data_IF_333948389288
#
_entry.id   IF_333948389288
#
_cell.length_a   1.000
_cell.length_b   1.000
_cell.length_c   1.000
_cell.angle_alpha   90.00
_cell.angle_beta   90.00
_cell.angle_gamma   90.00
#
_symmetry.space_group_name_H-M   'P 1'
#
loop_
_entity.id
_entity.type
_entity.pdbx_description
1 polymer ?
#
# COMPACT_ATOMS: atom_id res chain seq x y z
N UNK A 1 -5.55 9.41 -9.46
CA UNK A 1 -7.40 10.27 -10.25
C UNK A 1 -8.09 9.20 -11.40
N UNK A 2 -8.77 8.21 -10.52
CA UNK A 2 -9.33 7.58 -11.88
C UNK A 2 -10.74 8.69 -12.64
N UNK A 3 -10.04 8.25 -13.79
CA UNK A 3 -11.08 8.66 -15.31
C UNK A 3 -11.49 7.85 -15.18
N UNK A 4 -13.28 7.90 -14.50
CA UNK A 4 -14.26 7.15 -14.77
C UNK A 4 -14.62 7.50 -16.27
N UNK A 5 -14.06 6.94 -17.30
CA UNK A 5 -14.43 7.10 -18.60
C UNK A 5 -15.96 6.45 -18.97
N UNK A 6 -16.66 6.96 -19.22
CA UNK A 6 -17.99 6.61 -20.07
C UNK A 6 -17.56 4.98 -19.98
N UNK A 7 -18.28 3.95 -18.88
CA UNK A 7 -17.80 2.73 -19.30
C UNK A 7 -19.04 1.80 -20.49
N UNK A 8 -19.34 2.56 -20.77
CA UNK A 8 -20.40 2.14 -22.05
C UNK A 8 -18.96 2.56 -23.14
N UNK A 9 -18.37 3.55 -23.27
CA UNK A 9 -17.29 3.77 -24.54
C UNK A 9 -16.31 2.51 -23.87
N UNK A 10 -15.95 2.29 -23.32
CA UNK A 10 -14.87 1.48 -22.53
C UNK A 10 -15.56 -0.39 -23.42
N UNK A 11 -16.72 -0.44 -22.72
CA UNK A 11 -17.60 -1.51 -23.27
C UNK A 11 -17.43 -1.52 -24.72
N UNK A 12 -17.82 -0.74 -25.39
CA UNK A 12 -17.65 -0.45 -26.93
C UNK A 12 -16.11 -0.48 -27.66
N UNK A 13 -15.12 -0.28 -26.75
CA UNK A 13 -14.03 -0.25 -27.22
C UNK A 13 -13.77 -2.19 -26.95
N UNK A 14 -13.96 -2.77 -26.24
CA UNK A 14 -12.96 -3.84 -25.80
C UNK A 14 -14.52 -4.70 -27.35
N UNK A 15 -15.41 -4.32 -28.54
CA UNK A 15 -15.40 -5.02 -29.58
C UNK A 15 -14.69 -4.67 -30.74
N UNK A 16 -14.78 -2.87 -30.39
CA UNK A 16 -14.18 -2.54 -31.45
C UNK A 16 -13.20 -1.08 -31.06
N UNK A 17 -11.85 -1.71 -30.94
CA UNK A 17 -10.19 -0.68 -30.25
C UNK A 17 -10.32 0.18 -30.95
N UNK A 18 -9.70 1.08 -30.69
CA UNK A 18 -9.47 2.60 -30.91
C UNK A 18 -7.70 2.50 -30.92
N UNK A 19 -7.31 2.96 -31.58
CA UNK A 19 -5.63 2.77 -31.61
C UNK A 19 -5.11 4.49 -31.21
N UNK A 20 -6.05 5.16 -31.76
CA UNK A 20 -5.85 6.76 -31.41
C UNK A 20 -5.97 7.35 -30.36
N UNK A 21 -7.38 6.65 -29.47
CA UNK A 21 -7.80 6.89 -28.37
C UNK A 21 -8.60 6.00 -27.51
N UNK A 22 -7.40 5.25 -26.84
CA UNK A 22 -8.16 3.79 -26.11
C UNK A 22 -8.77 4.72 -24.77
N UNK A 23 -9.65 3.86 -24.70
CA UNK A 23 -10.40 4.33 -23.33
C UNK A 23 -10.65 3.10 -22.21
N UNK A 24 -10.03 3.08 -21.21
CA UNK A 24 -10.22 2.04 -20.04
C UNK A 24 -10.84 2.46 -19.14
N UNK A 25 -11.41 1.44 -18.51
CA UNK A 25 -11.36 1.38 -17.16
C UNK A 25 -11.30 0.39 -15.72
N UNK A 26 -10.44 1.13 -14.48
CA UNK A 26 -9.58 0.36 -13.78
C UNK A 26 -10.63 0.42 -12.11
N UNK A 27 -10.34 -0.51 -11.27
CA UNK A 27 -10.86 -0.21 -10.20
C UNK A 27 -12.60 -0.92 -10.27
N UNK A 28 -13.10 -1.21 -11.12
CA UNK A 28 -14.65 -1.29 -11.25
C UNK A 28 -15.13 -2.45 -9.80
N UNK A 29 -15.97 -2.14 -9.21
CA UNK A 29 -16.42 -2.90 -8.01
C UNK A 29 -17.94 -3.06 -8.47
N UNK A 30 -18.32 -4.77 -9.41
CA UNK A 30 -19.48 -4.48 -9.45
C UNK A 30 -20.20 -4.80 -8.19
N UNK A 31 -21.52 -4.40 -7.88
CA UNK A 31 -21.91 -4.43 -6.82
C UNK A 31 -22.59 -6.27 -6.39
N UNK A 32 -22.07 -6.59 -5.55
CA UNK A 32 -22.73 -7.97 -5.02
C UNK A 32 -21.95 -9.09 -5.85
N UNK A 33 -20.23 -9.16 -6.57
CA UNK A 33 -20.42 -10.21 -7.65
C UNK A 33 -19.29 -10.65 -6.42
N UNK A 34 -18.33 -10.25 -6.08
CA UNK A 34 -17.35 -10.87 -5.38
C UNK A 34 -17.86 -10.91 -3.96
N UNK A 35 -19.33 -10.89 -3.48
CA UNK A 35 -19.80 -11.52 -2.09
C UNK A 35 -20.11 -12.89 -3.02
N UNK A 36 -20.44 -13.20 -4.08
CA UNK A 36 -20.84 -14.42 -4.61
C UNK A 36 -19.51 -15.54 -5.14
N UNK A 37 -18.83 -14.67 -5.73
CA UNK A 37 -17.63 -15.32 -6.18
C UNK A 37 -16.22 -14.23 -6.44
N UNK A 38 -15.61 -14.51 -5.13
CA UNK A 38 -14.43 -13.89 -4.20
C UNK A 38 -13.37 -14.53 -5.60
N UNK A 39 -12.52 -13.44 -5.64
CA UNK A 39 -11.39 -13.54 -6.64
C UNK A 39 -10.37 -13.96 -5.37
N UNK A 40 -9.73 -15.36 -5.31
CA UNK A 40 -8.86 -15.58 -4.03
C UNK A 40 -7.40 -15.91 -4.63
N UNK A 41 -6.39 -15.19 -3.48
CA UNK A 41 -4.98 -15.96 -3.69
C UNK A 41 -4.95 -17.53 -4.14
N UNK A 42 -4.33 -17.80 -4.90
CA UNK A 42 -3.96 -19.49 -5.16
C UNK A 42 -3.59 -20.05 -3.92
N UNK A 43 -3.97 -21.27 -4.11
CA UNK A 43 -3.48 -21.78 -2.64
C UNK A 43 -1.96 -22.20 -2.96
N UNK A 44 -1.33 -22.49 -4.32
CA UNK A 44 0.37 -22.07 -4.68
C UNK A 44 0.78 -20.90 -4.32
N UNK A 45 0.65 -19.96 -4.30
CA UNK A 45 0.84 -18.83 -3.42
C UNK A 45 1.22 -18.66 -2.11
N UNK A 46 0.05 -19.61 -1.08
CA UNK A 46 0.13 -19.46 0.02
C UNK A 46 1.13 -20.21 0.32
N UNK A 47 1.71 -21.00 -0.14
CA UNK A 47 2.99 -21.96 0.01
C UNK A 47 4.40 -20.98 -0.22
N UNK A 48 4.13 -19.85 -0.87
CA UNK A 48 5.69 -19.23 -0.33
C UNK A 48 5.16 -17.75 0.07
N UNK A 49 4.57 -16.93 0.06
CA UNK A 49 3.29 -16.24 0.98
C UNK A 49 1.97 -15.75 1.28
N UNK A 50 2.03 -15.92 2.70
CA UNK A 50 0.50 -15.93 3.28
C UNK A 50 -0.54 -14.64 2.93
N UNK A 51 -1.17 -14.59 2.06
CA UNK A 51 -2.05 -13.22 1.84
C UNK A 51 -3.08 -13.12 3.23
N UNK A 52 -2.78 -11.86 4.07
CA UNK A 52 -3.80 -11.32 4.65
C UNK A 52 -4.35 -10.19 4.62
N UNK A 53 -5.48 -9.76 4.87
CA UNK A 53 -6.51 -8.95 4.50
C UNK A 53 -6.57 -8.78 3.05
N UNK A 54 -7.46 -9.84 2.75
CA UNK A 54 -7.87 -9.75 1.14
C UNK A 54 -9.11 -8.42 0.90
N UNK A 55 -8.37 -7.40 1.13
CA UNK A 55 -8.96 -6.04 1.28
C UNK A 55 -9.68 -5.88 -0.12
N UNK A 56 -9.34 -5.98 -1.32
CA UNK A 56 -9.90 -5.17 -2.62
C UNK A 56 -10.03 -5.79 -3.67
N UNK A 57 -11.30 -6.61 -4.12
CA UNK A 57 -11.24 -7.41 -5.31
C UNK A 57 -11.84 -6.30 -6.63
N UNK A 58 -11.18 -6.11 -8.06
CA UNK A 58 -11.47 -4.79 -8.71
C UNK A 58 -11.32 -5.93 -10.17
N UNK A 59 -12.42 -5.35 -11.03
CA UNK A 59 -12.21 -5.70 -12.45
C UNK A 59 -11.52 -4.67 -13.01
N UNK A 60 -10.55 -4.36 -13.56
CA UNK A 60 -9.94 -3.63 -15.13
C UNK A 60 -10.70 -3.74 -16.68
N UNK A 61 -11.08 -3.12 -17.07
CA UNK A 61 -11.89 -3.29 -18.53
C UNK A 61 -10.75 -2.46 -19.66
N UNK A 62 -10.24 -3.26 -20.42
CA UNK A 62 -8.76 -2.90 -20.87
C UNK A 62 -8.93 -3.08 -22.80
N UNK A 63 -9.61 -2.26 -23.19
CA UNK A 63 -9.56 -2.44 -24.78
C UNK A 63 -7.90 -2.37 -24.86
N UNK A 64 -8.33 -2.91 -26.40
CA UNK A 64 -6.31 -3.23 -27.19
C UNK A 64 -5.77 -2.00 -27.32
N UNK A 65 -4.72 -1.63 -27.05
CA UNK A 65 -4.31 -0.90 -27.27
C UNK A 65 -3.87 0.68 -26.16
N UNK A 66 -4.70 -0.30 -24.78
CA UNK A 66 -4.64 0.74 -23.61
C UNK A 66 -3.85 0.32 -22.81
N UNK A 67 -2.70 1.77 -22.46
CA UNK A 67 -1.99 1.81 -21.31
C UNK A 67 -2.32 2.13 -20.19
N UNK A 68 -2.36 1.30 -19.13
CA UNK A 68 -2.08 1.90 -17.72
C UNK A 68 -0.83 2.03 -17.30
N UNK A 69 -0.54 3.65 -17.35
CA UNK A 69 1.10 4.34 -17.12
C UNK A 69 1.34 3.40 -15.28
N UNK A 70 2.51 3.90 -15.15
CA UNK A 70 3.59 3.34 -14.14
C UNK A 70 2.87 4.14 -12.99
N UNK A 71 3.05 2.92 -12.24
CA UNK A 71 2.29 3.62 -10.56
C UNK A 71 2.51 2.43 -9.62
N UNK A 72 1.98 2.02 -8.59
CA UNK A 72 2.32 1.47 -7.23
C UNK A 72 0.97 1.61 -6.67
N UNK A 73 0.43 0.42 -6.56
CA UNK A 73 -0.87 -0.01 -5.61
C UNK A 73 -0.95 -0.04 -4.59
N UNK A 74 -1.32 1.54 -4.31
CA UNK A 74 -1.78 1.85 -2.84
C UNK A 74 -0.33 1.44 -1.35
N UNK A 75 0.78 0.95 -2.34
CA UNK A 75 2.16 0.07 -1.35
C UNK A 75 1.97 -1.52 -0.60
N UNK A 76 0.92 -1.59 -1.43
CA UNK A 76 0.66 -2.86 -0.50
C UNK A 76 0.82 -4.37 -1.95
N UNK A 77 0.45 -5.71 -1.44
CA UNK A 77 0.58 -6.51 -2.70
C UNK A 77 -0.94 -6.94 -3.61
N UNK A 78 -0.59 -7.27 -4.97
CA UNK A 78 -1.61 -7.66 -5.33
C UNK A 78 -1.34 -8.72 -6.28
N UNK A 79 -2.53 -9.42 -6.95
CA UNK A 79 -2.49 -10.25 -7.72
C UNK A 79 -3.49 -10.26 -9.05
N UNK A 80 -2.96 -10.14 -10.15
CA UNK A 80 -3.52 -9.93 -11.25
C UNK A 80 -3.61 -11.18 -12.22
N UNK A 81 -5.14 -11.87 -12.64
CA UNK A 81 -5.26 -12.47 -13.94
C UNK A 81 -6.57 -11.97 -14.64
N UNK A 82 -5.66 -12.11 -16.04
CA UNK A 82 -6.60 -11.75 -17.40
C UNK A 82 -7.82 -12.87 -17.41
N UNK A 83 -8.74 -12.41 -18.42
CA UNK A 83 -9.84 -13.49 -18.26
C UNK A 83 -9.76 -13.65 -19.86
N UNK A 84 -10.24 -15.08 -20.55
CA UNK A 84 -10.59 -15.27 -21.23
C UNK A 84 -8.97 -14.99 -22.55
N UNK A 85 -9.60 -14.01 -23.69
CA UNK A 85 -8.50 -13.93 -24.85
C UNK A 85 -7.57 -12.62 -24.55
N UNK A 86 -7.89 -12.22 -23.38
CA UNK A 86 -6.91 -10.77 -22.31
C UNK A 86 -5.49 -11.05 -22.55
N UNK A 87 -4.47 -10.18 -23.20
CA UNK A 87 -3.68 -10.02 -23.35
C UNK A 87 -2.54 -9.32 -23.07
N UNK A 88 -1.55 -9.64 -21.89
CA UNK A 88 -1.13 -7.75 -21.21
C UNK A 88 0.47 -8.24 -21.30
N UNK A 89 1.21 -7.21 -21.83
CA UNK A 89 2.70 -6.41 -21.03
C UNK A 89 2.60 -5.92 -20.39
N UNK A 90 3.46 -6.90 -19.21
CA UNK A 90 4.05 -5.85 -17.88
C UNK A 90 4.85 -5.42 -18.08
N UNK A 91 5.47 -4.39 -17.74
CA UNK A 91 6.58 -3.52 -17.19
C UNK A 91 6.62 -3.38 -15.91
N UNK A 92 7.12 -4.17 -14.84
CA UNK A 92 7.49 -3.82 -13.66
C UNK A 92 9.09 -4.06 -13.19
N UNK A 93 9.36 -2.99 -12.41
CA UNK A 93 10.37 -2.70 -11.63
C UNK A 93 10.71 -2.49 -10.28
N UNK A 94 12.18 -3.11 -9.78
CA UNK A 94 11.91 -3.21 -8.05
C UNK A 94 11.37 -2.21 -7.40
N UNK A 95 11.50 -1.93 -6.51
CA UNK A 95 11.00 -0.95 -5.68
C UNK A 95 12.77 -0.51 -4.71
N UNK A 96 13.32 -0.21 -5.65
CA UNK A 96 15.08 0.20 -4.78
C UNK A 96 14.95 1.70 -5.12
N UNK A 97 15.51 2.19 -3.66
CA UNK A 97 15.68 3.50 -3.50
C UNK A 97 15.60 4.53 -4.69
N UNK A 98 16.23 4.56 -5.34
CA UNK A 98 16.26 4.98 -6.69
C UNK A 98 15.20 5.22 -7.80
N UNK A 99 14.59 4.17 -8.04
CA UNK A 99 13.13 3.92 -8.55
C UNK A 99 12.30 4.69 -8.21
N UNK A 100 11.96 4.66 -6.78
CA UNK A 100 11.43 5.10 -5.60
C UNK A 100 11.56 6.93 -6.07
N UNK A 101 12.49 7.33 -5.65
CA UNK A 101 12.77 8.34 -5.96
C UNK A 101 12.34 9.35 -7.39
N UNK A 102 12.85 8.39 -8.12
CA UNK A 102 12.38 8.93 -9.74
C UNK A 102 10.57 9.08 -9.61
N UNK A 103 10.52 8.08 -9.36
CA UNK A 103 8.91 7.97 -8.63
C UNK A 103 7.69 9.27 -8.08
N UNK A 104 8.48 9.46 -6.80
CA UNK A 104 8.41 10.61 -5.76
C UNK A 104 8.64 12.10 -6.74
N UNK A 105 9.41 12.14 -7.82
CA UNK A 105 9.73 13.08 -8.11
C UNK A 105 8.51 13.56 -9.50
N UNK A 106 7.96 12.56 -10.14
CA UNK A 106 7.24 12.84 -11.15
C UNK A 106 5.55 12.51 -10.74
N UNK A 107 5.46 12.54 -9.34
CA UNK A 107 4.13 11.87 -8.85
C UNK A 107 3.10 12.23 -9.48
N UNK A 108 3.37 13.91 -9.75
CA UNK A 108 2.07 14.61 -10.18
C UNK A 108 2.13 14.35 -11.97
N UNK A 109 3.12 13.94 -12.29
CA UNK A 109 2.79 13.82 -14.00
C UNK A 109 2.14 12.71 -14.40
N UNK A 110 1.70 12.58 -15.88
CA UNK A 110 1.13 11.76 -16.60
C UNK A 110 2.00 11.18 -17.45
N UNK A 111 2.13 10.28 -17.98
CA UNK A 111 3.53 9.95 -19.11
C UNK A 111 4.48 9.50 -18.31
N UNK A 112 4.20 8.62 -16.87
CA UNK A 112 5.44 8.62 -16.34
C UNK A 112 6.35 7.38 -16.73
N UNK A 113 5.61 6.32 -17.24
CA UNK A 113 7.15 5.56 -18.17
C UNK A 113 7.39 6.19 -19.31
N UNK A 114 7.10 7.23 -20.04
CA UNK A 114 7.59 7.62 -21.04
C UNK A 114 8.68 8.38 -20.48
N UNK A 115 8.56 9.01 -19.71
CA UNK A 115 9.59 10.41 -18.79
C UNK A 115 10.62 9.65 -17.96
N UNK A 116 10.23 8.53 -17.14
CA UNK A 116 10.97 7.73 -16.23
C UNK A 116 11.89 6.29 -16.35
N UNK A 117 10.80 5.61 -17.59
CA UNK A 117 10.86 4.59 -17.67
C UNK A 117 12.64 4.37 -18.33
N UNK A 118 13.30 4.90 -18.80
CA UNK A 118 14.89 4.52 -19.36
C UNK A 118 15.76 5.09 -18.20
N UNK A 119 15.18 5.65 -16.97
CA UNK A 119 16.38 5.97 -15.79
C UNK A 119 15.90 4.69 -14.67
N UNK A 120 14.68 3.85 -15.00
CA UNK A 120 14.31 2.38 -14.13
C UNK A 120 15.53 1.73 -14.13
N UNK A 121 15.58 0.99 -13.39
CA UNK A 121 16.54 -0.12 -12.99
C UNK A 121 16.07 -1.34 -12.14
N UNK A 122 16.40 -2.29 -12.84
CA UNK A 122 16.32 -3.88 -12.64
C UNK A 122 15.19 -4.14 -13.42
N UNK A 123 14.42 -3.39 -14.71
CA UNK A 123 13.15 -3.89 -14.90
C UNK A 123 13.11 -5.23 -15.30
N UNK A 124 11.75 -5.88 -15.20
CA UNK A 124 11.32 -7.11 -15.60
C UNK A 124 10.23 -6.91 -17.02
N UNK A 125 10.22 -7.08 -18.05
CA UNK A 125 9.13 -7.28 -19.45
C UNK A 125 8.94 -8.77 -19.65
N UNK A 126 6.94 -8.87 -19.10
CA UNK A 126 7.03 -10.31 -19.69
C UNK A 126 5.42 -10.08 -20.09
N UNK A 127 5.13 -11.14 -21.04
CA UNK A 127 3.41 -11.64 -21.19
C UNK A 127 2.63 -12.14 -20.44
N UNK A 128 1.61 -11.72 -19.95
CA UNK A 128 0.64 -12.51 -19.22
C UNK A 128 -0.84 -12.56 -20.03
N UNK A 129 -1.45 -13.76 -20.25
CA UNK A 129 -2.50 -13.99 -20.66
C UNK A 129 -3.87 -14.80 -19.56
N UNK A 130 -4.59 -15.42 -19.64
CA UNK A 130 -5.45 -15.71 -18.79
C UNK A 130 -4.80 -17.50 -18.24
N UNK A 131 -3.79 -17.50 -18.71
CA UNK A 131 -3.36 -19.03 -18.16
C UNK A 131 -2.31 -18.77 -17.14
N UNK A 132 -1.94 -17.12 -16.81
CA UNK A 132 -0.89 -17.18 -15.79
C UNK A 132 -1.57 -16.28 -14.77
N UNK A 133 -1.61 -16.27 -13.68
CA UNK A 133 -1.62 -14.63 -12.70
C UNK A 133 -0.21 -14.37 -12.37
N UNK A 134 -0.37 -12.96 -12.62
CA UNK A 134 0.45 -11.78 -11.91
C UNK A 134 0.54 -11.52 -10.56
N UNK A 135 1.82 -11.91 -9.28
CA UNK A 135 1.85 -11.15 -8.45
C UNK A 135 2.88 -9.93 -8.44
N UNK A 136 2.26 -8.94 -7.99
CA UNK A 136 2.63 -7.42 -7.96
C UNK A 136 3.53 -7.42 -6.26
N UNK A 137 4.27 -7.66 -6.03
CA UNK A 137 5.03 -7.34 -4.74
C UNK A 137 4.91 -6.19 -4.24
N UNK A 138 4.79 -5.57 -2.97
CA UNK A 138 4.58 -4.43 -2.14
C UNK A 138 5.57 -3.42 -3.27
N UNK A 139 5.05 -2.17 -3.03
CA UNK A 139 5.84 -0.61 -3.52
C UNK A 139 6.52 -1.32 -5.28
N UNK A 140 6.11 -2.44 -5.90
CA UNK A 140 6.82 -2.93 -6.97
C UNK A 140 5.98 -1.56 -7.89
N UNK A 141 6.97 -0.88 -8.66
CA UNK A 141 6.36 -0.05 -9.80
C UNK A 141 5.84 -0.88 -10.97
N UNK A 142 5.02 -0.72 -11.35
CA UNK A 142 4.47 -1.48 -13.28
C UNK A 142 3.76 -0.64 -13.49
N UNK A 143 3.78 -1.09 -14.85
CA UNK A 143 3.17 -0.34 -16.87
C UNK A 143 2.18 -1.53 -16.75
N UNK A 144 1.36 -1.40 -17.32
CA UNK A 144 0.67 -2.09 -18.26
C UNK A 144 -0.02 -2.30 -19.42
N UNK A 145 0.49 -2.49 -20.51
CA UNK A 145 -0.25 -2.55 -22.01
C UNK A 145 -1.19 -3.58 -22.35
N UNK A 146 -2.12 -3.18 -23.45
CA UNK A 146 -3.56 -4.36 -23.41
C UNK A 146 -2.81 -4.51 -24.84
N UNK A 147 -2.14 -6.10 -25.17
CA UNK A 147 -2.28 -6.23 -26.30
C UNK A 147 -3.14 -6.62 -27.27
N UNK A 148 -4.34 -7.77 -26.54
CA UNK A 148 -5.36 -8.05 -26.74
C UNK A 148 -6.18 -7.83 -25.76
N UNK A 149 -7.32 -7.11 -26.01
CA UNK A 149 -8.73 -6.38 -25.33
C UNK A 149 -9.36 -7.52 -24.49
N UNK A 150 -10.06 -6.69 -22.95
CA UNK A 150 -10.67 -7.86 -22.45
C UNK A 150 -10.70 -7.40 -20.72
N UNK A 151 -10.75 -8.20 -19.91
CA UNK A 151 -11.10 -8.16 -18.33
C UNK A 151 -9.83 -8.75 -17.94
N UNK A 152 -9.68 -8.13 -16.65
CA UNK A 152 -8.54 -8.31 -15.53
C UNK A 152 -8.93 -8.18 -14.64
N UNK A 153 -9.33 -9.44 -13.04
CA UNK A 153 -9.35 -9.29 -11.99
C UNK A 153 -7.92 -9.00 -11.09
N UNK A 154 -8.39 -8.55 -10.41
CA UNK A 154 -6.85 -8.00 -9.53
C UNK A 154 -7.49 -8.08 -7.96
N UNK A 155 -6.79 -8.19 -7.26
CA UNK A 155 -6.98 -9.00 -5.62
C UNK A 155 -5.95 -8.14 -4.80
N UNK A 156 -6.24 -7.27 -3.95
CA UNK A 156 -5.19 -6.44 -3.32
C UNK A 156 -5.24 -7.48 -2.27
N UNK A 157 -4.06 -7.14 -1.35
CA UNK A 157 -4.21 -7.89 0.15
C UNK A 157 -2.90 -7.71 0.57
N UNK A 158 -1.94 -7.62 1.73
CA UNK A 158 -1.08 -7.76 2.78
C UNK A 158 -0.70 -8.87 3.23
N UNK A 159 1.18 -9.31 2.88
CA UNK A 159 1.18 -10.31 3.42
C UNK A 159 2.57 -10.39 4.79
N UNK A 160 2.86 -10.52 5.60
CA UNK A 160 4.17 -10.74 6.61
C UNK A 160 5.23 -9.65 6.28
N UNK A 161 5.19 -10.16 4.92
CA UNK A 161 6.81 -9.19 4.54
C UNK A 161 6.43 -8.12 3.59
N UNK A 162 5.24 -7.46 4.09
CA UNK A 162 5.00 -6.31 3.13
C UNK A 162 4.95 -4.58 3.64
N UNK A 163 4.67 -5.31 5.39
CA UNK A 163 4.98 -4.01 6.01
C UNK A 163 6.09 -3.05 6.35
N UNK A 164 6.87 -3.65 6.60
CA UNK A 164 8.25 -2.76 6.07
C UNK A 164 8.09 -2.14 4.81
N UNK A 165 8.55 -2.62 4.02
CA UNK A 165 7.86 -1.80 2.09
C UNK A 165 6.52 -0.53 2.65
N UNK A 166 5.73 -1.08 3.02
CA UNK A 166 4.27 -0.23 3.08
C UNK A 166 4.73 0.99 4.00
N UNK A 167 5.49 0.82 4.99
CA UNK A 167 5.96 2.28 5.75
C UNK A 167 7.04 2.93 5.26
N UNK A 168 7.73 2.08 4.27
CA UNK A 168 8.61 3.47 3.24
C UNK A 168 7.79 3.72 2.11
N UNK A 169 6.89 2.98 2.06
CA UNK A 169 6.02 3.97 0.61
C UNK A 169 4.91 5.23 1.54
N UNK A 170 4.78 5.28 2.59
CA UNK A 170 4.26 6.16 3.64
C UNK A 170 5.03 7.09 3.57
N UNK A 171 6.69 6.93 4.43
CA UNK A 171 7.65 7.42 4.41
C UNK A 171 8.17 8.55 3.51
N UNK A 172 8.12 8.02 2.39
CA UNK A 172 8.50 8.56 0.63
C UNK A 172 7.49 9.72 0.21
N UNK A 173 5.80 9.21 1.19
CA UNK A 173 5.25 10.40 0.53
C UNK A 173 4.70 10.06 -0.76
N UNK A 174 4.53 8.65 -1.11
CA UNK A 174 3.94 8.13 -2.73
C UNK A 174 2.86 8.15 -2.52
N UNK A 175 2.07 8.08 -1.93
CA UNK A 175 0.43 8.14 -1.33
C UNK A 175 -0.40 9.42 -1.67
N UNK A 176 0.25 10.49 -1.75
CA UNK A 176 0.10 11.94 -2.56
C UNK A 176 -0.48 11.88 -3.69
N UNK A 177 -0.09 10.41 -4.31
CA UNK A 177 -0.61 10.18 -5.58
C UNK A 177 -2.24 9.83 -5.50
N UNK A 178 -2.82 9.63 -4.59
CA UNK A 178 -3.93 9.34 -4.48
C UNK A 178 -4.99 10.16 -4.22
N UNK A 179 -6.42 10.52 -4.66
CA UNK A 179 -7.49 11.55 -3.61
C UNK A 179 -7.16 11.00 -2.42
N UNK A 180 -7.98 12.20 -1.49
CA UNK A 180 -7.99 11.92 -0.21
C UNK A 180 -8.60 10.72 0.22
N UNK A 181 -9.56 9.95 -0.08
CA UNK A 181 -10.02 8.71 0.70
C UNK A 181 -8.92 7.27 0.15
N UNK A 182 -8.49 7.76 -1.10
CA UNK A 182 -7.16 6.85 -1.60
C UNK A 182 -6.27 7.11 -0.30
N UNK A 183 -5.48 8.23 -0.32
CA UNK A 183 -4.63 8.55 1.21
C UNK A 183 -5.28 7.93 2.16
N UNK A 184 -5.97 8.12 2.80
CA UNK A 184 -6.89 7.73 3.97
C UNK A 184 -6.85 6.19 4.01
N UNK A 185 -7.32 5.76 2.81
CA UNK A 185 -7.41 4.00 2.77
C UNK A 185 -5.54 3.09 3.04
N UNK A 186 -4.71 4.17 2.25
CA UNK A 186 -3.26 3.44 2.86
C UNK A 186 -2.56 3.47 3.62
N UNK A 187 -3.30 4.24 5.04
CA UNK A 187 -2.76 4.25 5.48
C UNK A 187 -4.01 3.44 6.95
N UNK A 188 -4.78 3.24 6.74
CA UNK A 188 -6.04 1.85 7.29
C UNK A 188 -5.65 0.85 6.79
N UNK A 189 -5.04 0.57 5.91
CA UNK A 189 -4.91 -0.52 5.35
C UNK A 189 -3.15 -1.17 5.99
N UNK A 190 -2.04 0.06 6.49
CA UNK A 190 -1.12 0.09 7.16
C UNK A 190 -1.44 -0.42 8.48
N UNK A 191 -2.74 -0.30 9.21
CA UNK A 191 -2.57 -0.13 10.59
C UNK A 191 -3.52 -1.26 10.49
N UNK A 192 -4.14 -2.07 9.85
CA UNK A 192 -4.50 -3.46 9.79
C UNK A 192 -4.03 -4.18 9.46
N UNK A 193 -2.53 -3.90 8.69
CA UNK A 193 -1.03 -4.69 8.87
C UNK A 193 -0.54 -5.01 9.63
N UNK A 194 -0.66 -3.84 10.84
CA UNK A 194 0.20 -3.55 11.49
C UNK A 194 -0.34 -4.47 12.59
N UNK A 195 -1.91 -4.82 12.57
CA UNK A 195 -2.29 -5.56 13.67
C UNK A 195 -1.60 -6.59 13.69
N UNK A 196 -1.98 -7.38 11.77
CA UNK A 196 -2.03 -8.55 11.63
C UNK A 196 -0.60 -9.32 12.38
N UNK A 197 0.66 -8.41 11.76
CA UNK A 197 1.96 -8.93 11.76
C UNK A 197 2.43 -9.15 13.69
N UNK A 198 1.33 -7.74 14.14
CA UNK A 198 1.65 -8.14 15.59
C UNK A 198 1.39 -9.47 16.47
N UNK A 199 -0.07 -9.94 15.92
CA UNK A 199 -1.01 -10.81 16.28
C UNK A 199 -0.03 -12.27 15.94
N UNK A 200 0.70 -12.28 14.38
CA UNK A 200 1.72 -13.50 14.38
C UNK A 200 3.04 -13.31 14.79
N UNK A 201 3.40 -12.28 15.87
CA UNK A 201 4.29 -12.02 17.11
C UNK A 201 5.75 -11.62 16.17
N UNK A 202 5.69 -10.51 14.85
CA UNK A 202 6.60 -10.35 14.22
C UNK A 202 6.69 -8.74 14.32
N UNK A 203 6.87 -8.35 15.77
CA UNK A 203 6.81 -7.10 16.28
C UNK A 203 8.02 -6.20 15.91
N UNK A 204 9.22 -6.64 15.81
CA UNK A 204 10.58 -6.13 14.80
C UNK A 204 10.38 -5.54 13.54
N UNK A 205 9.45 -5.79 12.88
CA UNK A 205 8.60 -5.43 11.42
C UNK A 205 8.02 -4.05 11.54
N UNK A 206 7.19 -4.31 12.61
CA UNK A 206 5.96 -3.36 12.45
C UNK A 206 6.63 -2.15 13.55
N UNK A 207 7.96 -2.19 14.66
CA UNK A 207 8.75 -1.17 15.14
C UNK A 207 9.54 -0.57 13.84
N UNK A 208 10.30 -1.18 13.02
CA UNK A 208 10.97 -1.02 11.93
C UNK A 208 9.83 -0.43 11.00
N UNK A 209 9.23 -0.56 10.31
CA UNK A 209 8.05 0.35 9.74
C UNK A 209 7.48 1.66 9.87
N UNK A 210 6.96 1.03 11.55
CA UNK A 210 6.43 2.61 12.00
C UNK A 210 7.23 3.64 12.51
N UNK A 211 8.58 3.45 12.49
CA UNK A 211 9.86 4.40 12.99
C UNK A 211 10.25 4.85 11.75
N UNK A 212 9.58 4.39 10.81
CA UNK A 212 9.95 4.67 9.11
C UNK A 212 8.86 6.08 9.08
N UNK A 213 7.48 5.69 9.44
CA UNK A 213 6.49 6.55 9.50
C UNK A 213 6.21 8.36 10.17
N UNK A 214 7.42 8.09 11.24
CA UNK A 214 7.38 9.07 12.43
C UNK A 214 7.26 10.46 11.62
N UNK A 215 8.15 10.95 11.03
CA UNK A 215 8.07 11.99 10.08
C UNK A 215 6.46 12.34 9.26
N UNK A 216 5.54 11.29 8.89
CA UNK A 216 4.52 11.33 8.19
C UNK A 216 2.90 11.46 8.81
N UNK A 217 2.78 11.05 10.16
CA UNK A 217 2.01 10.41 11.10
C UNK A 217 1.64 12.12 11.52
N UNK A 218 1.99 13.01 11.79
CA UNK A 218 1.62 14.52 11.98
C UNK A 218 0.95 14.89 10.91
N UNK A 219 0.87 14.86 9.94
CA UNK A 219 0.03 15.07 8.47
C UNK A 219 -1.04 14.34 7.97
N UNK A 220 -1.18 13.33 8.95
CA UNK A 220 -2.25 12.71 8.38
C UNK A 220 -3.24 12.67 9.20
N UNK A 221 -4.98 13.16 8.37
CA UNK A 221 -5.91 12.47 9.21
C UNK A 221 -6.34 11.54 9.32
N UNK A 222 -5.93 10.38 9.69
CA UNK A 222 -6.43 8.81 10.20
C UNK A 222 -7.07 10.02 11.79
N UNK A 223 -7.86 8.84 12.23
CA UNK A 223 -8.97 9.08 13.24
C UNK A 223 -7.70 9.00 14.50
N UNK A 224 -7.81 9.40 15.56
CA UNK A 224 -6.65 10.19 16.38
C UNK A 224 -6.82 9.29 17.51
N UNK A 225 -7.84 8.61 17.36
CA UNK A 225 -8.73 6.97 18.41
C UNK A 225 -7.52 5.80 17.41
N UNK A 226 -7.54 5.71 16.21
CA UNK A 226 -6.97 4.27 16.11
C UNK A 226 -5.77 4.30 15.81
N UNK A 227 -5.09 5.19 15.73
CA UNK A 227 -3.61 5.59 15.89
C UNK A 227 -3.24 5.65 17.37
N UNK A 228 -3.63 5.81 18.05
CA UNK A 228 -3.63 6.04 19.45
C UNK A 228 -3.60 4.56 19.72
N UNK A 229 -5.10 3.94 19.62
CA UNK A 229 -4.99 2.30 20.28
C UNK A 229 -3.88 1.68 19.47
N UNK A 230 -3.52 1.59 18.17
CA UNK A 230 -2.40 1.08 17.72
C UNK A 230 -0.96 1.38 18.21
N UNK A 231 -0.86 2.59 18.60
CA UNK A 231 0.11 3.05 19.18
C UNK A 231 0.45 2.72 20.97
N UNK A 232 -0.50 2.22 21.61
CA UNK A 232 -0.55 1.84 22.99
C UNK A 232 -0.32 0.12 22.93
N UNK A 233 -0.97 -0.42 21.62
CA UNK A 233 -0.14 -2.25 21.52
C UNK A 233 0.96 -2.00 21.14
N UNK A 234 1.62 -1.75 20.32
CA UNK A 234 2.83 -1.14 20.03
C UNK A 234 3.65 -1.37 21.53
N UNK A 235 3.52 0.14 22.04
CA UNK A 235 4.17 0.37 23.30
C UNK A 235 4.14 -0.65 24.36
N UNK A 236 2.58 -1.27 24.58
CA UNK A 236 2.60 -2.46 25.60
C UNK A 236 3.83 -3.47 24.88
N UNK A 237 3.91 -3.88 23.89
CA UNK A 237 4.57 -5.24 23.55
C UNK A 237 6.01 -4.69 23.45
N UNK A 238 6.86 -3.34 23.27
CA UNK A 238 8.09 -3.44 23.71
C UNK A 238 8.13 -3.36 24.77
N UNK A 239 7.40 -2.48 25.82
CA UNK A 239 7.41 -3.04 27.20
C UNK A 239 7.53 -4.35 27.65
N UNK A 240 6.75 -5.40 27.27
CA UNK A 240 6.65 -6.83 27.94
C UNK A 240 8.10 -7.62 27.21
N UNK A 241 8.74 -7.07 26.10
CA UNK A 241 10.00 -7.60 26.09
C UNK A 241 11.49 -8.10 27.36
N UNK A 242 11.62 -9.16 27.67
CA UNK A 242 12.70 -8.85 28.16
C UNK A 242 13.89 -8.31 27.31
N UNK A 243 14.58 -7.69 27.82
CA UNK A 243 16.08 -7.18 27.03
C UNK A 243 15.83 -6.41 25.61
N UNK A 244 14.26 -6.26 25.93
CA UNK A 244 14.22 -4.97 24.90
C UNK A 244 14.86 -3.65 25.19
N UNK A 245 16.01 -3.14 24.83
CA UNK A 245 16.39 -1.60 24.75
C UNK A 245 15.81 -0.52 25.09
N UNK A 246 16.26 0.09 25.98
CA UNK A 246 15.82 1.60 26.12
C UNK A 246 16.17 2.49 24.84
N UNK A 247 17.06 2.06 24.59
CA UNK A 247 17.16 2.36 22.52
C UNK A 247 16.18 2.49 21.96
N UNK A 248 15.48 1.35 21.73
CA UNK A 248 14.72 1.40 20.82
C UNK A 248 13.14 1.83 20.91
N UNK A 249 12.96 1.89 22.44
CA UNK A 249 11.95 2.19 22.90
C UNK A 249 12.05 4.08 23.46
N UNK A 250 13.20 4.05 23.64
CA UNK A 250 13.08 6.06 23.26
C UNK A 250 12.96 6.45 21.84
N UNK A 251 14.01 5.48 20.90
CA UNK A 251 13.59 6.11 19.90
C UNK A 251 11.73 6.21 19.19
N UNK A 252 10.98 5.23 19.08
CA UNK A 252 9.96 5.07 19.26
C UNK A 252 9.21 6.43 19.92
N UNK A 253 9.42 6.19 21.52
CA UNK A 253 8.85 7.24 21.97
C UNK A 253 9.53 8.51 21.43
N UNK A 254 10.39 9.04 21.20
CA UNK A 254 10.87 10.42 20.51
C UNK A 254 9.84 10.79 18.98
N UNK A 255 9.99 9.41 18.09
CA UNK A 255 9.05 9.61 16.87
C UNK A 255 7.50 9.48 16.91
N UNK A 256 6.98 8.70 18.10
CA UNK A 256 5.26 9.42 18.73
C UNK A 256 5.19 9.88 19.58
N UNK A 257 6.24 10.66 20.21
CA UNK A 257 5.83 11.78 21.41
C UNK A 257 5.37 13.06 21.00
N UNK A 258 6.03 14.03 19.56
CA UNK A 258 5.75 14.83 19.90
C UNK A 258 3.60 14.58 19.23
N UNK A 259 3.64 13.54 18.22
CA UNK A 259 2.19 13.20 17.88
C UNK A 259 1.14 12.64 18.93
N UNK A 260 1.76 11.91 19.80
CA UNK A 260 1.14 11.37 21.16
C UNK A 260 0.62 12.57 22.38
N UNK A 261 1.21 13.25 21.88
CA UNK A 261 1.09 14.64 23.05
C UNK A 261 -0.01 15.81 22.18
N UNK A 262 -0.28 15.66 20.54
CA UNK A 262 -0.78 16.81 20.07
C UNK A 262 -2.46 15.69 19.79
N UNK A 263 -2.21 14.54 20.36
CA UNK A 263 -3.65 13.50 19.71
C UNK A 263 -4.01 13.09 20.92
N UNK A 264 -3.60 12.93 21.73
CA UNK A 264 -4.32 12.62 23.07
C UNK A 264 -4.62 14.13 23.85
N UNK A 265 -5.90 13.77 24.56
CA UNK A 265 -6.24 14.78 25.51
C UNK A 265 -5.40 14.65 26.62
N UNK A 266 -5.49 16.07 27.42
CA UNK A 266 -4.13 15.66 28.26
C UNK A 266 -3.98 14.70 29.59
N UNK A 267 -5.65 13.46 29.87
CA UNK A 267 -5.71 12.70 30.77
C UNK A 267 -4.97 11.51 30.36
N UNK A 268 -5.12 10.95 28.86
CA UNK A 268 -4.78 9.52 28.56
C UNK A 268 -2.82 9.21 27.88
N UNK A 269 -3.08 10.54 27.49
CA UNK A 269 -1.39 10.97 27.60
C UNK A 269 -0.69 10.83 28.99
N UNK A 270 -1.18 11.21 29.97
CA UNK A 270 -0.55 11.43 31.33
C UNK A 270 -0.62 10.15 31.83
N UNK A 271 -1.50 9.28 31.27
CA UNK A 271 -1.11 7.83 32.21
C UNK A 271 -0.33 7.31 31.19
N UNK A 272 -0.12 7.09 29.84
CA UNK A 272 0.69 6.69 29.16
C UNK A 272 2.19 7.01 29.54
N UNK A 273 2.63 8.52 29.63
CA UNK A 273 4.04 8.69 30.47
C UNK A 273 4.22 8.73 32.05
N UNK A 274 2.73 8.41 32.62
CA UNK A 274 3.37 7.86 34.07
C UNK A 274 3.54 6.13 33.89
N UNK A 275 3.16 5.31 33.06
CA UNK A 275 3.15 3.90 33.00
C UNK A 275 4.84 4.06 32.14
N UNK A 276 4.95 4.47 31.21
CA UNK A 276 6.43 4.18 30.79
C UNK A 276 7.50 5.12 32.24
N UNK A 277 6.63 6.13 32.77
CA UNK A 277 8.33 6.43 33.49
C UNK A 277 8.19 5.66 35.08
N UNK A 278 6.78 4.65 35.08
CA UNK A 278 7.27 3.61 36.10
C UNK A 278 7.78 2.59 35.58
N UNK A 279 8.08 2.18 34.38
CA UNK A 279 9.35 1.34 33.82
C UNK A 279 10.36 2.14 33.29
N UNK A 280 10.78 3.18 34.29
CA UNK A 280 12.34 3.12 34.50
C UNK A 280 13.00 4.16 33.52
N UNK A 281 11.87 4.40 32.35
CA UNK A 281 12.36 4.96 31.17
C UNK A 281 12.19 6.82 31.12
N UNK A 282 13.48 7.35 31.03
CA UNK A 282 13.54 9.20 31.86
C UNK A 282 12.75 9.05 29.98
N UNK A 283 11.96 10.12 29.63
CA UNK A 283 10.88 10.83 28.71
C UNK A 283 11.45 12.45 29.46
N UNK A 284 12.64 13.19 28.50
CA UNK A 284 12.26 14.65 28.89
C UNK A 284 10.55 14.91 28.10
N UNK A 285 10.23 15.32 28.95
CA UNK A 285 8.92 16.19 28.88
C UNK A 285 9.43 17.75 27.90
N UNK A 286 9.36 17.15 26.64
CA UNK A 286 8.65 18.96 25.58
C UNK A 286 7.81 19.14 26.32
N UNK A 287 7.78 20.53 26.83
CA UNK A 287 6.59 20.99 27.58
C UNK A 287 5.87 21.62 26.42
N UNK A 288 4.64 21.48 26.19
CA UNK A 288 3.63 21.93 25.26
C UNK A 288 3.74 23.27 25.65
N UNK A 289 3.75 24.12 24.19
CA UNK A 289 3.60 25.16 23.57
C UNK A 289 1.99 25.63 23.39
#
# INVERSE_FOLDING_TARGET
MMQNANINLVLCQLARPSANNPVYAIGLEPAGLFHQYPFRAPPDLHQILTPHLEQRNVINATPKYSLVDLHIDYGIDGISSAFDGCRKLWLMFPPIERNLELMRIERDETCKLFRIGHHLEGGIVFEAASDKAVYIPARCLHAVYTGDGGFLFSLDFTTKPSIVPFGTYLSKRLYLTQDEEGQQSCFFAHVDSTEIVLFNGRHEEVIESWLALGPVFTQCCVSKQDMARISASVLGEILDRPGSGRSELSLWLQASFSWLQAALKRRPFTLLVRALKSQGLEISSVEPD
#
